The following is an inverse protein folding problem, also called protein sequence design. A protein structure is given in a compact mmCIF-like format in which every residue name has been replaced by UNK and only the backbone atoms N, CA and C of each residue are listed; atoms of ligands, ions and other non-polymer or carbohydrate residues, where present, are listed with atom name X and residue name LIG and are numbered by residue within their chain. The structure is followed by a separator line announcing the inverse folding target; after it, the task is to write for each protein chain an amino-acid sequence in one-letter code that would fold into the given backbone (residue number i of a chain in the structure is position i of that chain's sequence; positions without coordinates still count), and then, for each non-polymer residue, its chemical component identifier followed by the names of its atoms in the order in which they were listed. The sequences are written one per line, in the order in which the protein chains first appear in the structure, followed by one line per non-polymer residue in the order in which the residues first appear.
data_IF_077894421409
#
_entry.id   IF_077894421409
#
_cell.length_a   1.000
_cell.length_b   1.000
_cell.length_c   1.000
_cell.angle_alpha   90.00
_cell.angle_beta   90.00
_cell.angle_gamma   90.00
#
_symmetry.space_group_name_H-M   'P 1'
#
loop_
_entity.id
_entity.type
_entity.pdbx_description
1 polymer ?
#
# COMPACT_ATOMS: atom_id res chain seq x y z
N UNK A 1 -23.62 34.15 9.23
CA UNK A 1 -22.93 33.05 8.76
C UNK A 1 -22.82 31.33 9.85
N UNK A 2 -23.64 31.01 9.07
CA UNK A 2 -24.07 29.73 9.36
C UNK A 2 -23.14 28.47 8.98
N UNK A 3 -22.43 27.74 10.05
CA UNK A 3 -22.12 26.41 10.48
C UNK A 3 -23.07 25.46 9.75
N UNK A 4 -22.66 24.56 8.92
CA UNK A 4 -23.38 23.31 8.69
C UNK A 4 -23.15 21.99 9.47
N UNK A 5 -23.73 22.08 9.96
CA UNK A 5 -23.79 20.74 10.89
C UNK A 5 -23.52 19.13 10.54
N UNK A 6 -22.58 18.56 9.94
CA UNK A 6 -22.31 17.26 9.38
C UNK A 6 -23.29 16.28 10.36
N UNK A 7 -24.14 15.68 10.26
CA UNK A 7 -25.03 14.53 10.67
C UNK A 7 -24.41 13.78 9.86
N UNK A 8 -23.83 12.30 11.02
CA UNK A 8 -23.62 10.81 10.78
C UNK A 8 -25.36 10.26 10.26
N UNK A 9 -25.37 10.15 8.90
CA UNK A 9 -26.74 9.22 8.65
C UNK A 9 -26.76 7.95 9.71
N UNK A 10 -26.08 7.52 10.10
CA UNK A 10 -26.20 6.47 11.30
C UNK A 10 -26.15 6.57 12.54
N UNK A 11 -26.78 5.79 12.99
CA UNK A 11 -25.97 6.17 14.73
C UNK A 11 -24.65 5.35 14.76
N UNK A 12 -24.08 6.52 15.51
CA UNK A 12 -22.82 6.61 16.69
C UNK A 12 -22.71 5.55 17.57
N UNK A 13 -23.91 5.55 18.28
CA UNK A 13 -23.90 4.68 19.47
C UNK A 13 -24.06 3.69 18.88
N UNK A 14 -24.93 2.56 18.13
CA UNK A 14 -24.82 1.60 17.61
C UNK A 14 -23.89 0.77 16.86
N UNK A 15 -22.75 1.38 16.55
CA UNK A 15 -21.95 1.17 15.97
C UNK A 15 -21.57 -0.34 16.21
N UNK A 16 -21.22 -1.80 15.68
CA UNK A 16 -20.68 -2.93 16.04
C UNK A 16 -19.69 -2.86 16.40
N UNK A 17 -19.37 -2.89 17.16
CA UNK A 17 -17.57 -3.63 17.96
C UNK A 17 -17.59 -4.34 17.36
N UNK A 18 -16.33 -4.23 16.49
CA UNK A 18 -15.75 -5.67 15.63
C UNK A 18 -14.44 -5.49 16.65
N UNK A 19 -14.20 -6.87 17.05
CA UNK A 19 -13.16 -7.37 17.84
C UNK A 19 -12.42 -8.26 17.00
N UNK A 20 -11.42 -7.37 16.75
CA UNK A 20 -10.16 -8.08 15.98
C UNK A 20 -9.99 -9.50 16.83
N UNK A 21 -9.77 -9.80 17.76
CA UNK A 21 -9.99 -11.20 18.36
C UNK A 21 -10.75 -12.40 18.16
N UNK A 22 -12.06 -11.75 17.87
CA UNK A 22 -13.09 -12.68 17.85
C UNK A 22 -13.62 -13.21 16.40
N UNK A 23 -13.07 -13.44 15.49
CA UNK A 23 -13.53 -13.23 13.77
C UNK A 23 -14.63 -14.47 13.95
N UNK A 24 -15.17 -14.54 14.61
CA UNK A 24 -16.79 -16.06 14.24
C UNK A 24 -18.05 -15.49 14.29
N UNK A 25 -18.04 -14.37 14.75
CA UNK A 25 -19.51 -13.79 15.12
C UNK A 25 -19.86 -12.20 14.34
N UNK A 26 -19.41 -12.14 13.26
CA UNK A 26 -19.62 -10.74 12.48
C UNK A 26 -19.82 -11.17 11.51
N UNK A 27 -20.44 -11.45 10.82
CA UNK A 27 -20.63 -11.98 9.24
C UNK A 27 -20.81 -10.77 8.18
N UNK A 28 -20.00 -9.81 8.13
CA UNK A 28 -20.27 -8.47 7.45
C UNK A 28 -19.04 -7.93 7.26
N UNK A 29 -18.21 -7.99 7.51
CA UNK A 29 -16.80 -7.73 7.12
C UNK A 29 -15.69 -8.34 6.91
N UNK A 30 -15.39 -7.63 5.84
CA UNK A 30 -14.11 -8.01 5.16
C UNK A 30 -13.38 -9.19 5.92
N UNK A 31 -12.89 -10.38 6.15
CA UNK A 31 -11.86 -10.95 6.92
C UNK A 31 -10.84 -11.10 6.32
N UNK A 32 -9.89 -10.39 7.09
CA UNK A 32 -8.30 -10.48 6.53
C UNK A 32 -7.19 -11.33 6.98
N UNK A 33 -7.39 -13.04 6.25
CA UNK A 33 -6.68 -13.61 7.23
C UNK A 33 -5.27 -13.49 6.70
N UNK A 34 -4.00 -14.33 7.20
CA UNK A 34 -2.82 -13.85 6.34
C UNK A 34 -2.76 -14.73 4.72
N UNK A 35 -1.92 -14.08 4.19
CA UNK A 35 -1.86 -13.94 2.56
C UNK A 35 -3.02 -13.17 1.92
N UNK A 36 -2.94 -11.68 1.99
CA UNK A 36 -3.62 -10.93 1.37
C UNK A 36 -3.28 -10.61 0.00
N UNK A 37 -4.71 -10.85 -1.02
CA UNK A 37 -4.11 -10.88 -2.32
C UNK A 37 -5.44 -9.10 -2.48
N UNK A 38 -4.89 -8.45 -3.89
CA UNK A 38 -6.06 -7.14 -4.02
C UNK A 38 -4.93 -6.33 -4.87
N UNK A 39 -6.14 -5.93 -5.94
CA UNK A 39 -5.84 -4.77 -7.42
C UNK A 39 -6.03 -3.77 -6.62
N UNK A 40 -4.98 -3.42 -6.83
CA UNK A 40 -5.24 -1.53 -6.45
C UNK A 40 -5.08 -0.72 -8.07
N UNK A 41 -5.27 0.46 -8.21
CA UNK A 41 -4.68 1.77 -8.94
C UNK A 41 -4.08 2.79 -8.40
N UNK A 42 -3.57 3.54 -8.53
CA UNK A 42 -3.15 4.77 -7.85
C UNK A 42 -3.28 5.65 -9.50
N UNK A 43 -3.75 7.13 -8.87
CA UNK A 43 -3.17 8.48 -9.99
C UNK A 43 -1.84 8.63 -9.92
N UNK A 44 -1.75 9.46 -10.71
CA UNK A 44 -0.27 10.16 -11.16
C UNK A 44 -0.49 11.33 -10.78
N UNK A 45 0.47 12.45 -9.91
CA UNK A 45 0.45 13.50 -9.63
C UNK A 45 -0.49 14.16 -9.66
N UNK A 46 -2.28 13.33 -8.31
CA UNK A 46 -3.38 13.25 -8.17
C UNK A 46 -3.35 13.98 -6.75
N UNK A 47 -2.51 14.36 -6.33
CA UNK A 47 -2.52 15.49 -5.01
C UNK A 47 -2.95 16.76 -5.58
N UNK A 48 -4.34 16.32 -4.73
CA UNK A 48 -5.22 18.47 -4.92
C UNK A 48 -4.67 19.62 -4.42
N UNK A 49 -3.75 19.12 -3.55
CA UNK A 49 -2.51 19.83 -3.05
C UNK A 49 -1.23 19.55 -2.79
N UNK A 50 -0.47 21.06 -2.80
CA UNK A 50 1.14 20.54 -2.83
C UNK A 50 1.46 19.62 -1.64
N UNK A 51 1.34 20.26 -0.60
CA UNK A 51 1.46 19.40 0.60
C UNK A 51 1.18 18.19 0.70
N UNK A 52 0.00 17.52 -0.09
CA UNK A 52 -0.34 15.82 0.44
C UNK A 52 0.30 15.10 -0.51
N UNK A 53 0.83 14.21 -0.66
CA UNK A 53 1.46 12.42 -0.69
C UNK A 53 0.46 12.21 -2.00
N UNK A 54 1.03 11.81 -3.32
CA UNK A 54 0.31 11.42 -4.23
C UNK A 54 -0.57 10.36 -3.72
N UNK A 55 -1.94 10.08 -4.21
CA UNK A 55 -2.19 9.01 -4.24
C UNK A 55 -1.15 7.18 -3.95
N UNK A 56 -1.78 6.03 -3.13
CA UNK A 56 -0.81 5.33 -3.05
C UNK A 56 -0.91 4.48 -1.74
N UNK A 57 -0.82 3.28 -1.40
CA UNK A 57 -1.08 2.31 -0.59
C UNK A 57 0.51 2.25 0.55
N UNK A 58 0.08 2.55 1.92
CA UNK A 58 0.69 2.41 2.80
C UNK A 58 0.64 1.32 3.45
N UNK A 59 1.46 0.12 3.50
CA UNK A 59 1.72 -0.93 3.86
C UNK A 59 2.86 -1.30 5.32
N UNK A 60 2.07 -1.76 6.85
CA UNK A 60 2.84 -1.36 7.66
C UNK A 60 2.89 -2.54 8.55
N UNK A 61 4.06 -3.48 8.71
CA UNK A 61 3.85 -4.61 9.33
C UNK A 61 4.87 -4.39 10.71
N UNK A 62 4.11 -4.85 12.08
CA UNK A 62 4.81 -4.41 13.20
C UNK A 62 6.15 -4.98 13.31
N UNK A 63 6.56 -4.17 14.25
CA UNK A 63 7.64 -5.01 14.72
C UNK A 63 8.21 -6.39 15.50
N UNK A 64 9.42 -7.01 14.84
CA UNK A 64 9.10 -8.01 15.99
C UNK A 64 8.35 -8.92 15.07
N UNK A 65 7.15 -9.03 14.21
CA UNK A 65 6.43 -10.56 13.69
C UNK A 65 7.00 -10.46 12.03
N UNK A 66 7.17 -11.71 11.94
CA UNK A 66 7.72 -12.64 10.54
C UNK A 66 7.11 -11.70 9.24
N UNK A 67 7.88 -11.71 8.34
CA UNK A 67 7.73 -11.48 6.73
C UNK A 67 6.41 -11.39 6.43
N UNK A 68 5.96 -10.61 5.63
CA UNK A 68 4.34 -10.89 5.16
C UNK A 68 4.07 -11.22 3.77
N UNK A 69 3.68 -11.86 3.49
CA UNK A 69 3.71 -12.00 1.83
C UNK A 69 2.50 -11.44 1.13
N UNK A 70 2.57 -10.38 0.27
CA UNK A 70 1.41 -10.01 -0.10
C UNK A 70 1.31 -9.91 -1.75
N UNK A 71 0.32 -10.62 -2.51
CA UNK A 71 -0.18 -10.57 -3.92
C UNK A 71 -0.47 -9.58 -4.35
N UNK A 72 -0.08 -8.76 -4.91
CA UNK A 72 -0.68 -7.51 -5.44
C UNK A 72 -0.80 -7.05 -6.58
N UNK A 73 -1.33 -7.07 -7.54
CA UNK A 73 -1.50 -6.78 -9.08
C UNK A 73 -0.59 -7.91 -9.50
N UNK A 74 -0.73 -8.87 -9.21
CA UNK A 74 -0.40 -10.02 -9.83
C UNK A 74 1.44 -10.01 -9.44
N UNK A 75 1.62 -8.99 -8.11
CA UNK A 75 3.70 -9.10 -8.17
C UNK A 75 3.33 -9.58 -6.51
N UNK A 76 4.38 -10.43 -6.53
CA UNK A 76 4.68 -11.11 -5.07
C UNK A 76 5.74 -10.31 -4.51
N UNK A 77 5.51 -9.73 -3.02
CA UNK A 77 5.94 -8.93 -1.98
C UNK A 77 6.16 -9.42 -1.01
N UNK A 78 7.22 -9.39 -0.43
CA UNK A 78 7.29 -9.94 1.22
C UNK A 78 7.97 -8.81 1.49
N UNK A 79 6.87 -8.41 2.42
CA UNK A 79 7.56 -6.80 3.45
C UNK A 79 7.66 -7.07 4.96
N UNK A 80 8.72 -6.31 5.56
CA UNK A 80 9.38 -6.67 6.97
C UNK A 80 9.78 -5.11 7.03
N UNK A 81 8.82 -4.27 7.89
CA UNK A 81 8.80 -2.76 8.10
C UNK A 81 7.36 -2.22 7.12
N UNK A 82 8.14 -0.68 6.94
CA UNK A 82 6.62 -0.21 5.74
C UNK A 82 6.71 0.27 4.65
N UNK A 83 6.36 -0.17 3.84
CA UNK A 83 6.01 0.44 2.51
C UNK A 83 5.26 1.16 1.97
N UNK A 84 5.36 1.94 1.09
CA UNK A 84 4.59 2.93 0.18
C UNK A 84 4.48 2.63 -1.30
N UNK A 85 3.41 1.57 -1.80
CA UNK A 85 3.22 1.03 -3.06
C UNK A 85 2.28 2.12 -4.09
N UNK A 86 2.71 2.21 -4.99
CA UNK A 86 2.05 3.05 -6.14
C UNK A 86 2.00 2.24 -7.46
N UNK A 87 0.92 2.35 -8.32
CA UNK A 87 0.31 1.18 -9.13
C UNK A 87 -0.04 1.99 -10.65
N UNK A 88 0.36 2.06 -11.39
CA UNK A 88 -0.19 2.43 -12.86
C UNK A 88 -0.69 1.91 -13.76
N UNK A 89 -1.69 1.98 -14.25
CA UNK A 89 -2.26 1.04 -15.85
C UNK A 89 -1.05 1.61 -16.79
N UNK A 90 -0.83 0.33 -17.54
CA UNK A 90 0.40 1.13 -18.87
C UNK A 90 1.31 1.68 -18.46
N UNK A 91 1.61 1.63 -16.94
CA UNK A 91 3.22 2.51 -16.22
C UNK A 91 3.79 1.30 -15.41
N UNK A 92 4.10 1.85 -14.24
CA UNK A 92 5.10 1.31 -13.33
C UNK A 92 3.83 0.72 -12.08
N UNK A 93 4.58 0.47 -11.33
CA UNK A 93 4.47 -0.34 -10.17
C UNK A 93 5.29 -0.18 -9.59
N UNK A 94 5.60 1.37 -8.57
CA UNK A 94 6.79 1.06 -7.63
C UNK A 94 6.45 1.01 -6.15
N UNK A 95 7.58 0.48 -5.39
CA UNK A 95 7.99 -0.13 -4.28
C UNK A 95 8.67 0.28 -3.21
N UNK A 96 8.24 1.61 -2.75
CA UNK A 96 9.14 2.23 -1.99
C UNK A 96 9.18 2.02 -0.47
N UNK A 97 10.13 1.78 -0.29
CA UNK A 97 10.70 1.34 1.38
C UNK A 97 11.08 2.41 2.22
N UNK A 98 10.26 2.61 3.29
CA UNK A 98 10.48 3.18 4.28
C UNK A 98 11.52 2.77 4.99
N UNK A 99 10.94 1.97 5.47
CA UNK A 99 11.25 1.16 6.93
C UNK A 99 11.78 -0.12 6.55
N UNK A 100 12.78 -0.98 6.70
CA UNK A 100 13.09 -2.17 7.31
C UNK A 100 13.02 -2.80 5.46
N UNK A 101 12.95 -3.61 4.98
CA UNK A 101 12.83 -3.99 3.60
C UNK A 101 11.83 -5.29 3.11
N UNK A 102 11.79 -4.86 1.27
CA UNK A 102 10.69 -5.29 0.38
C UNK A 102 11.49 -6.41 -0.70
N UNK A 103 10.87 -7.49 -0.79
CA UNK A 103 11.46 -8.43 -1.99
C UNK A 103 9.88 -8.19 -2.75
N UNK A 104 10.50 -8.18 -3.68
CA UNK A 104 9.30 -7.44 -5.02
C UNK A 104 9.89 -8.89 -6.02
N UNK A 105 8.73 -9.72 -6.07
CA UNK A 105 9.16 -10.38 -7.32
C UNK A 105 8.27 -10.21 -8.44
N UNK A 106 8.25 -10.40 -9.85
CA UNK A 106 7.49 -10.56 -10.92
C UNK A 106 8.29 -11.41 -11.87
N UNK A 107 7.53 -12.00 -12.95
CA UNK A 107 8.13 -12.76 -13.87
C UNK A 107 9.44 -13.62 -13.77
N UNK A 108 9.44 -14.33 -12.64
CA UNK A 108 10.33 -15.59 -11.81
C UNK A 108 11.42 -14.77 -11.48
N UNK A 109 11.69 -12.96 -11.36
CA UNK A 109 12.73 -12.19 -11.14
C UNK A 109 12.54 -11.48 -9.60
N UNK A 110 13.24 -11.70 -8.59
CA UNK A 110 13.00 -10.95 -7.13
C UNK A 110 14.03 -9.84 -7.16
N UNK A 111 14.22 -8.56 -7.10
CA UNK A 111 14.68 -7.63 -6.26
C UNK A 111 14.47 -6.96 -4.47
N UNK A 112 15.61 -7.34 -4.54
CA UNK A 112 15.46 -6.55 -2.74
C UNK A 112 15.82 -5.36 -2.56
N UNK A 113 14.80 -4.41 -2.02
CA UNK A 113 14.29 -3.08 -1.65
C UNK A 113 14.81 -2.78 -0.26
N UNK A 114 15.54 -1.88 0.53
CA UNK A 114 15.66 -1.64 1.58
C UNK A 114 15.13 0.06 1.77
N UNK A 115 15.19 0.07 3.10
CA UNK A 115 14.94 1.95 3.87
C UNK A 115 15.57 2.47 2.65
N UNK A 116 14.87 3.83 1.70
CA UNK A 116 15.33 4.74 1.65
C UNK A 116 15.82 4.03 -0.21
N UNK A 117 14.99 3.32 -0.65
CA UNK A 117 15.26 2.39 -2.22
C UNK A 117 13.72 2.15 -2.41
N UNK A 118 13.86 2.39 -3.89
CA UNK A 118 12.41 1.53 -4.74
C UNK A 118 12.79 0.47 -5.36
N UNK A 119 12.16 0.04 -6.05
CA UNK A 119 12.02 -1.00 -7.00
C UNK A 119 10.90 -0.58 -8.14
N UNK A 120 11.26 -0.69 -9.22
CA UNK A 120 9.72 -0.62 -10.24
C UNK A 120 9.60 -1.90 -10.60
N UNK A 121 7.84 -2.22 -11.32
CA UNK A 121 8.02 -3.04 -11.93
C UNK A 121 6.84 -2.87 -13.23
N UNK A 122 7.35 -2.65 -14.11
CA UNK A 122 6.73 -2.19 -15.43
C UNK A 122 5.28 -2.91 -15.47
N UNK A 123 4.13 -2.40 -15.67
CA UNK A 123 2.82 -2.60 -15.60
C UNK A 123 1.96 -2.55 -16.93
N UNK A 124 1.53 -3.73 -17.30
CA UNK A 124 0.55 -3.73 -18.72
C UNK A 124 -1.29 -2.66 -18.21
N UNK A 125 -1.41 -2.34 -19.32
CA UNK A 125 -3.03 -1.44 -19.18
C UNK A 125 -4.24 -2.12 -18.36
N UNK A 126 -4.00 -3.21 -18.02
CA UNK A 126 -5.22 -4.26 -17.14
C UNK A 126 -4.33 -4.76 -15.79
N UNK A 127 -2.86 -3.47 -15.60
CA UNK A 127 -2.64 -3.56 -14.00
C UNK A 127 -1.46 -5.48 -14.01
N UNK A 128 -1.34 -5.65 -14.81
CA UNK A 128 -0.69 -7.21 -14.31
C UNK A 128 0.84 -6.88 -14.83
N UNK A 129 1.68 -7.16 -14.65
CA UNK A 129 3.48 -6.97 -15.05
C UNK A 129 3.38 -7.17 -15.97
N UNK A 130 4.04 -6.28 -16.44
CA UNK A 130 4.90 -6.78 -18.40
C UNK A 130 6.20 -7.26 -18.24
N UNK A 131 7.03 -6.95 -16.87
CA UNK A 131 8.38 -7.60 -17.28
C UNK A 131 9.12 -7.82 -15.80
N UNK A 132 9.97 -8.04 -15.82
CA UNK A 132 11.23 -8.03 -14.19
C UNK A 132 11.43 -7.02 -13.36
N UNK A 133 11.58 -6.84 -12.01
CA UNK A 133 11.74 -5.79 -11.34
C UNK A 133 12.85 -5.33 -11.76
N UNK A 134 12.81 -4.00 -11.78
CA UNK A 134 14.41 -3.28 -11.72
C UNK A 134 15.25 -2.96 -10.85
N UNK A 135 16.52 -3.30 -10.65
CA UNK A 135 17.26 -3.20 -10.00
C UNK A 135 16.92 -1.68 -8.76
N UNK A 136 17.23 -1.77 -7.64
CA UNK A 136 16.98 -1.40 -6.47
C UNK A 136 17.84 0.17 -6.72
N UNK A 137 16.78 1.16 -6.74
CA UNK A 137 17.29 2.49 -6.52
C UNK A 137 16.88 3.60 -5.64
N UNK A 138 17.58 4.36 -5.28
CA UNK A 138 17.42 5.29 -4.27
C UNK A 138 15.18 5.90 -4.82
N UNK A 139 14.88 6.04 -3.68
CA UNK A 139 13.70 6.54 -4.30
C UNK A 139 13.69 7.96 -4.29
N UNK A 140 12.55 8.59 -5.09
CA UNK A 140 12.68 10.19 -5.50
C UNK A 140 11.80 10.71 -4.20
N UNK A 141 12.32 11.46 -3.51
CA UNK A 141 12.14 12.16 -1.99
C UNK A 141 10.91 13.09 -2.73
N UNK A 142 10.50 13.63 -3.42
CA UNK A 142 9.44 14.49 -3.56
C UNK A 142 8.47 13.58 -3.98
N UNK A 143 8.45 12.20 -3.93
CA UNK A 143 7.16 11.46 -4.01
C UNK A 143 6.90 10.81 -2.38
N UNK A 144 8.24 10.91 -1.48
CA UNK A 144 7.71 10.68 -0.03
C UNK A 144 7.76 12.07 1.06
N UNK A 145 8.21 12.81 0.66
CA UNK A 145 8.29 14.63 1.26
C UNK A 145 6.67 14.64 2.34
N UNK A 146 5.72 13.78 2.45
CA UNK A 146 4.89 13.92 2.96
C UNK A 146 4.26 12.76 3.75
N UNK A 147 4.94 11.65 3.51
CA UNK A 147 4.92 10.49 4.43
C UNK A 147 5.53 11.07 5.88
N UNK A 148 6.82 11.14 5.91
CA UNK A 148 7.48 11.25 6.78
C UNK A 148 7.22 12.40 8.12
N UNK A 149 5.88 13.05 7.87
CA UNK A 149 5.43 14.39 8.41
C UNK A 149 4.66 13.95 9.60
N UNK A 150 4.28 13.01 9.40
CA UNK A 150 2.92 12.46 10.82
C UNK A 150 3.14 11.89 11.75
N UNK A 151 3.36 12.19 12.71
CA UNK A 151 3.83 11.87 14.53
C UNK A 151 3.22 11.26 15.12
#
# INVERSE_FOLDING_TARGET
MFVELVSAETDIENLPIVDPSNFAETPSGPQYGPMQAFYFQTGTDDAGCPEAPNSGLLIQTPEGVAEVTILTNEVDIQLSGTAYLQAQAGGEMAVNVVEGSAQVTSNGTTRTAVAGTSVSVPMSENLAPSDAPSPPEPYDENNMQNLDQYP
#
